data_IF_793454407637
#
_entry.id   IF_793454407637
#
_cell.length_a   1.000
_cell.length_b   1.000
_cell.length_c   1.000
_cell.angle_alpha   90.00
_cell.angle_beta   90.00
_cell.angle_gamma   90.00
#
_symmetry.space_group_name_H-M   'P 1'
#
loop_
_entity.id
_entity.type
_entity.pdbx_description
1 polymer ?
#
# COMPACT_ATOMS: atom_id res chain seq x y z
N UNK A 1 18.44 23.59 -3.46
CA UNK A 1 18.26 22.64 -3.32
C UNK A 1 16.60 22.31 -3.08
N UNK A 2 15.92 21.05 -3.85
CA UNK A 2 14.55 21.03 -3.72
C UNK A 2 13.84 20.59 -2.66
N UNK A 3 12.87 21.40 -2.71
CA UNK A 3 11.95 21.22 -1.10
C UNK A 3 11.28 19.83 -1.71
N UNK A 4 11.20 18.88 -0.68
CA UNK A 4 10.81 17.68 0.04
C UNK A 4 8.84 17.80 1.00
N UNK A 5 8.38 16.93 0.86
CA UNK A 5 7.38 17.05 1.75
C UNK A 5 7.60 15.83 2.40
N UNK A 6 7.69 15.49 3.72
CA UNK A 6 7.67 14.18 4.44
C UNK A 6 6.87 14.31 5.39
N UNK A 7 5.95 13.28 5.19
CA UNK A 7 5.08 12.97 6.66
C UNK A 7 5.31 11.61 7.69
N UNK A 8 4.82 11.68 8.45
CA UNK A 8 5.19 10.34 9.03
C UNK A 8 3.88 10.47 9.86
N UNK A 9 2.91 9.36 10.55
CA UNK A 9 2.13 8.90 11.00
C UNK A 9 2.65 8.21 12.67
N UNK A 10 1.32 8.17 13.50
CA UNK A 10 1.78 7.16 15.01
C UNK A 10 0.07 7.17 15.43
N UNK A 11 -0.01 5.72 16.30
CA UNK A 11 -1.43 5.23 16.45
C UNK A 11 -0.61 4.75 17.87
N UNK A 12 -2.21 5.41 18.71
CA UNK A 12 -2.20 5.33 20.21
C UNK A 12 -1.86 3.32 20.57
N UNK A 13 -1.89 3.19 21.56
CA UNK A 13 -1.52 1.81 21.96
C UNK A 13 -3.19 1.18 22.20
N UNK A 14 -4.09 1.44 22.03
CA UNK A 14 -4.95 0.75 21.51
C UNK A 14 -5.64 0.44 20.03
N UNK A 15 -4.40 1.03 19.22
CA UNK A 15 -4.59 0.47 18.01
C UNK A 15 -4.72 -0.82 17.98
N UNK A 16 -5.15 -2.10 16.96
CA UNK A 16 -5.22 -3.22 17.28
C UNK A 16 -4.09 -3.79 17.09
N UNK A 17 -2.84 -3.27 15.77
CA UNK A 17 -1.84 -3.47 15.43
C UNK A 17 -0.45 -3.63 16.88
N UNK A 18 -1.05 -1.85 17.85
CA UNK A 18 -0.40 -2.35 18.84
C UNK A 18 -0.67 -2.72 19.85
N UNK A 19 -2.14 -3.42 20.17
CA UNK A 19 -2.51 -4.34 20.89
C UNK A 19 -1.56 -5.75 20.81
N UNK A 20 -1.32 -6.09 19.74
CA UNK A 20 -0.92 -7.24 19.10
C UNK A 20 0.52 -6.81 19.39
N UNK A 21 1.49 -5.95 19.04
CA UNK A 21 2.67 -5.84 19.40
C UNK A 21 2.70 -5.89 20.83
N UNK A 22 2.18 -5.63 21.99
CA UNK A 22 2.08 -5.21 22.97
C UNK A 22 2.28 -6.24 23.93
N UNK A 23 1.38 -7.47 23.31
CA UNK A 23 0.83 -8.84 23.56
C UNK A 23 2.11 -9.85 23.23
N UNK A 24 2.90 -9.67 22.09
CA UNK A 24 3.70 -10.33 21.51
C UNK A 24 4.82 -10.21 22.54
N UNK A 25 5.08 -8.96 22.59
CA UNK A 25 6.25 -8.23 24.14
C UNK A 25 6.21 -8.72 25.09
N UNK A 26 4.72 -8.43 25.49
CA UNK A 26 4.52 -9.12 27.01
C UNK A 26 4.65 -10.48 27.44
N UNK A 27 4.21 -11.29 26.35
CA UNK A 27 4.79 -12.79 25.83
C UNK A 27 6.05 -13.07 26.38
N UNK A 28 6.91 -12.11 25.55
CA UNK A 28 8.63 -12.44 25.53
C UNK A 28 9.24 -12.04 27.03
N UNK A 29 8.58 -10.49 27.37
CA UNK A 29 9.08 -10.19 28.94
C UNK A 29 8.73 -11.46 29.65
N UNK A 30 7.77 -12.14 29.93
CA UNK A 30 7.14 -12.78 30.68
C UNK A 30 7.91 -13.99 30.64
N UNK A 31 8.63 -14.47 29.64
CA UNK A 31 9.50 -15.58 29.40
C UNK A 31 11.13 -15.07 29.59
N UNK A 32 11.60 -13.99 29.35
CA UNK A 32 12.60 -13.93 29.44
C UNK A 32 12.97 -13.64 31.10
N UNK A 33 11.99 -12.84 31.69
CA UNK A 33 11.99 -12.44 33.43
C UNK A 33 12.43 -14.22 33.67
N UNK A 34 11.60 -15.10 33.38
CA UNK A 34 12.41 -16.61 34.03
C UNK A 34 13.42 -17.47 33.70
N UNK A 35 13.54 -16.89 32.02
CA UNK A 35 14.65 -18.17 31.39
C UNK A 35 14.77 -16.66 30.32
N UNK A 36 16.35 -16.16 30.94
CA UNK A 36 16.89 -14.90 30.14
C UNK A 36 17.42 -15.25 28.82
N UNK A 37 17.74 -16.79 28.95
CA UNK A 37 17.85 -16.94 27.24
C UNK A 37 16.99 -18.01 26.64
N UNK A 38 15.47 -17.33 26.81
CA UNK A 38 14.19 -17.76 26.10
C UNK A 38 14.84 -17.11 24.45
N UNK A 39 14.15 -18.43 23.50
CA UNK A 39 13.72 -17.48 22.08
C UNK A 39 12.47 -17.39 21.88
N UNK A 40 12.43 -16.50 21.56
CA UNK A 40 10.58 -16.30 21.09
C UNK A 40 10.41 -15.46 19.97
N UNK A 41 9.75 -16.12 19.40
CA UNK A 41 9.15 -15.10 17.81
C UNK A 41 7.51 -15.60 17.87
N UNK A 42 7.35 -14.45 18.44
CA UNK A 42 5.40 -14.71 18.98
C UNK A 42 4.78 -13.54 18.29
N UNK A 43 3.89 -14.35 17.58
CA UNK A 43 2.96 -13.51 16.80
C UNK A 43 1.44 -13.46 17.51
N UNK A 44 1.24 -12.21 17.38
CA UNK A 44 -0.34 -11.59 17.90
C UNK A 44 -1.30 -11.61 16.30
N UNK A 45 -2.20 -12.23 16.28
CA UNK A 45 -3.31 -11.49 15.54
C UNK A 45 -4.81 -11.10 16.51
N UNK A 46 -5.27 -9.99 16.33
CA UNK A 46 -6.41 -9.52 16.69
C UNK A 46 -7.18 -9.28 16.17
N UNK A 47 -9.02 -9.51 16.21
CA UNK A 47 -9.77 -9.10 15.67
C UNK A 47 -11.30 -9.01 16.30
N UNK A 48 -12.29 -8.51 16.11
CA UNK A 48 -13.63 -8.73 17.48
C UNK A 48 -14.00 -10.11 18.15
N UNK A 49 -13.82 -9.53 19.77
CA UNK A 49 -13.45 -10.61 20.51
C UNK A 49 -12.38 -11.91 20.28
N UNK A 50 -11.61 -11.55 19.67
CA UNK A 50 -10.49 -12.99 19.11
C UNK A 50 -9.26 -12.60 19.41
N UNK A 51 -8.39 -13.15 19.94
CA UNK A 51 -7.00 -13.23 19.80
C UNK A 51 -6.59 -13.95 20.06
N UNK A 52 -5.41 -14.23 18.64
CA UNK A 52 -4.40 -15.54 18.68
C UNK A 52 -2.89 -15.20 18.74
N UNK A 53 -2.44 -16.13 19.73
CA UNK A 53 -1.06 -16.03 20.34
C UNK A 53 -0.76 -17.70 19.51
N UNK A 54 0.71 -17.11 18.44
CA UNK A 54 1.01 -17.99 17.43
C UNK A 54 2.62 -17.94 17.47
N UNK A 55 3.25 -19.11 17.16
CA UNK A 55 4.79 -18.66 16.67
C UNK A 55 5.35 -19.68 17.78
N UNK A 56 7.02 -19.74 17.80
CA UNK A 56 7.86 -20.51 17.90
C UNK A 56 8.67 -19.67 19.43
N UNK A 57 8.57 -20.64 20.79
CA UNK A 57 9.07 -20.60 21.78
C UNK A 57 9.98 -21.73 22.34
N UNK A 58 11.06 -21.38 22.73
CA UNK A 58 12.00 -22.40 23.57
C UNK A 58 13.02 -21.46 24.51
N UNK A 59 11.97 -22.15 25.46
CA UNK A 59 12.53 -21.87 26.78
C UNK A 59 12.25 -22.49 27.98
N UNK A 60 13.03 -22.95 29.43
CA UNK A 60 12.87 -23.59 30.91
C UNK A 60 11.65 -22.44 31.27
N UNK A 61 11.51 -21.35 31.02
CA UNK A 61 10.27 -20.58 31.86
C UNK A 61 9.12 -21.50 31.63
N UNK A 62 8.10 -21.42 32.41
CA UNK A 62 6.66 -21.22 31.90
C UNK A 62 5.72 -20.07 32.20
N UNK A 63 4.68 -19.65 31.55
CA UNK A 63 3.78 -18.65 31.33
C UNK A 63 2.53 -19.29 31.24
N UNK A 64 1.45 -18.72 32.01
CA UNK A 64 0.34 -18.80 31.13
C UNK A 64 -0.32 -17.27 30.69
N UNK A 65 0.24 -17.70 28.76
CA UNK A 65 -0.59 -16.81 28.23
C UNK A 65 -1.54 -16.35 28.16
N UNK A 66 -2.69 -17.23 27.91
CA UNK A 66 -4.11 -16.72 28.70
C UNK A 66 -4.44 -15.25 29.67
N UNK A 67 -3.25 -15.80 30.56
CA UNK A 67 -3.69 -14.57 31.84
C UNK A 67 -2.68 -13.42 31.31
N UNK A 68 -1.61 -13.31 30.73
CA UNK A 68 -0.45 -12.36 30.22
C UNK A 68 -1.38 -11.24 29.09
N UNK A 69 -2.01 -12.11 28.12
CA UNK A 69 -2.97 -11.56 27.52
C UNK A 69 -3.63 -10.38 27.91
N UNK A 70 -4.96 -11.09 28.73
CA UNK A 70 -5.55 -10.64 29.15
C UNK A 70 -5.42 -9.33 30.33
N UNK A 71 -4.02 -9.63 30.91
CA UNK A 71 -3.58 -8.72 31.46
C UNK A 71 -2.92 -7.31 30.82
N UNK A 72 -2.73 -7.40 29.82
CA UNK A 72 -1.57 -6.73 28.89
C UNK A 72 -2.93 -5.90 28.19
N UNK A 73 -3.82 -6.53 27.74
CA UNK A 73 -5.46 -6.15 27.12
C UNK A 73 -5.84 -4.72 28.27
N UNK A 74 -6.23 -5.28 29.73
CA UNK A 74 -6.78 -4.58 30.54
C UNK A 74 -6.10 -3.07 30.77
N UNK A 75 -4.49 -3.93 30.57
CA UNK A 75 -3.16 -2.66 31.09
C UNK A 75 -3.53 -0.78 29.52
N UNK A 76 -3.85 -1.59 28.37
CA UNK A 76 -4.21 -0.57 27.77
C UNK A 76 -5.56 0.26 27.40
N UNK A 77 -6.35 -0.73 28.41
CA UNK A 77 -8.32 0.29 28.84
C UNK A 77 -9.13 -0.48 28.31
N UNK A 78 -8.89 -1.54 27.71
CA UNK A 78 -10.06 -2.10 27.38
C UNK A 78 -10.27 -3.89 28.53
N UNK A 79 -11.02 -2.68 29.15
CA UNK A 79 -11.67 -3.60 30.17
C UNK A 79 -13.55 -3.61 30.40
N UNK A 80 -13.77 -2.67 29.56
CA UNK A 80 -15.50 -2.77 28.99
C UNK A 80 -16.27 -3.43 28.15
N UNK A 81 -17.27 -4.21 28.22
CA UNK A 81 -17.70 -4.21 27.29
C UNK A 81 -18.20 -3.25 25.94
N UNK A 82 -18.79 -2.66 26.84
CA UNK A 82 -19.06 -1.10 25.89
C UNK A 82 -18.25 -0.38 24.60
N UNK A 83 -16.61 -0.58 24.93
CA UNK A 83 -15.72 -0.43 24.07
C UNK A 83 -15.99 -1.46 22.40
N UNK A 84 -16.52 -2.70 22.53
CA UNK A 84 -16.88 -3.86 21.36
C UNK A 84 -15.28 -4.12 21.44
N UNK A 85 -14.45 -4.16 22.41
CA UNK A 85 -13.14 -5.19 22.89
C UNK A 85 -12.98 -5.10 24.14
N UNK A 86 -13.25 -6.42 25.11
CA UNK A 86 -12.99 -6.94 26.27
C UNK A 86 -11.89 -7.56 26.62
N UNK A 87 -11.16 -7.16 27.87
CA UNK A 87 -9.61 -8.39 28.01
C UNK A 87 -10.65 -9.70 28.81
N UNK A 88 -11.84 -9.73 29.49
CA UNK A 88 -12.58 -10.75 29.59
C UNK A 88 -13.98 -11.40 28.67
N UNK A 89 -14.02 -11.06 28.07
CA UNK A 89 -14.93 -11.44 27.43
C UNK A 89 -13.92 -11.88 26.00
N UNK A 90 -12.73 -11.60 25.71
CA UNK A 90 -11.93 -11.96 24.22
C UNK A 90 -11.94 -13.30 24.70
N UNK A 91 -12.09 -14.29 23.55
CA UNK A 91 -11.19 -15.54 23.51
C UNK A 91 -10.11 -15.52 22.84
N UNK A 92 -8.97 -16.06 23.49
CA UNK A 92 -7.49 -16.06 23.38
C UNK A 92 -7.24 -17.69 22.92
N UNK A 93 -6.90 -18.08 21.52
CA UNK A 93 -6.10 -19.15 20.96
C UNK A 93 -5.08 -19.38 21.11
N UNK A 94 -4.25 -20.04 21.82
CA UNK A 94 -3.00 -20.16 21.82
C UNK A 94 -2.25 -21.40 21.35
N UNK A 95 -1.44 -21.32 19.59
CA UNK A 95 -0.86 -22.32 19.38
C UNK A 95 0.69 -21.56 19.15
N UNK A 96 1.51 -22.33 20.13
CA UNK A 96 2.89 -21.71 20.15
C UNK A 96 3.49 -23.79 20.08
N UNK A 97 4.64 -23.14 19.74
CA UNK A 97 5.66 -24.30 19.01
C UNK A 97 7.08 -24.33 19.39
N UNK A 98 7.90 -25.91 19.27
CA UNK A 98 8.99 -25.42 19.38
C UNK A 98 9.80 -24.41 18.76
N UNK A 99 11.01 -23.66 18.39
CA UNK A 99 12.02 -23.42 17.46
C UNK A 99 12.34 -24.13 16.36
N UNK A 100 12.38 -24.29 15.14
CA UNK A 100 12.74 -25.39 14.74
C UNK A 100 14.27 -25.72 14.92
N UNK A 101 15.10 -26.60 14.92
CA UNK A 101 16.45 -27.29 15.15
C UNK A 101 17.22 -27.00 13.62
N UNK A 102 16.91 -26.68 12.85
CA UNK A 102 17.46 -26.04 11.99
C UNK A 102 18.59 -24.77 11.79
N UNK A 103 16.96 -24.00 12.61
CA UNK A 103 17.52 -22.40 13.33
C UNK A 103 18.34 -22.45 13.80
N UNK A 104 17.30 -22.81 14.87
CA UNK A 104 18.74 -22.82 16.16
C UNK A 104 20.33 -23.23 16.03
N UNK A 105 20.71 -24.40 15.28
CA UNK A 105 21.71 -24.91 15.03
C UNK A 105 22.49 -23.08 14.21
N UNK A 106 22.46 -22.40 13.40
CA UNK A 106 22.55 -21.27 13.11
C UNK A 106 22.76 -20.38 14.21
N UNK A 107 21.92 -20.03 15.22
CA UNK A 107 22.21 -18.93 15.77
C UNK A 107 23.00 -19.82 17.50
N UNK A 108 22.76 -20.72 17.73
CA UNK A 108 23.59 -21.21 18.87
C UNK A 108 24.86 -21.18 18.52
N UNK A 109 25.65 -20.27 19.64
CA UNK A 109 26.72 -20.50 19.80
C UNK A 109 27.31 -21.52 19.96
N UNK A 110 28.77 -21.92 18.96
CA UNK A 110 29.61 -23.10 18.83
C UNK A 110 28.89 -24.29 17.98
N UNK A 111 27.93 -24.05 17.66
CA UNK A 111 27.29 -24.41 16.33
C UNK A 111 27.41 -24.67 15.03
N UNK A 112 27.45 -23.10 14.85
CA UNK A 112 27.34 -22.14 13.92
C UNK A 112 28.69 -22.36 12.97
N UNK A 113 28.73 -21.78 11.45
CA UNK A 113 29.82 -21.86 11.11
C UNK A 113 30.75 -20.97 11.28
N UNK A 114 30.19 -20.13 12.06
CA UNK A 114 31.55 -19.15 12.90
C UNK A 114 31.02 -19.39 14.49
N UNK A 115 32.15 -19.90 14.98
CA UNK A 115 31.66 -20.45 16.51
C UNK A 115 31.14 -19.47 17.68
N UNK A 116 30.83 -17.91 16.80
CA UNK A 116 30.05 -17.33 18.00
C UNK A 116 28.79 -17.16 17.42
N UNK A 117 27.63 -16.81 18.36
CA UNK A 117 26.49 -16.07 18.06
C UNK A 117 25.64 -16.03 16.64
N UNK A 118 25.25 -16.53 15.55
CA UNK A 118 24.98 -16.80 14.55
C UNK A 118 23.73 -15.28 14.30
N UNK A 119 23.28 -14.41 13.36
CA UNK A 119 22.24 -14.04 13.07
C UNK A 119 20.64 -14.84 13.15
N UNK A 120 19.53 -14.58 13.79
CA UNK A 120 18.59 -15.51 13.83
C UNK A 120 17.51 -15.85 12.26
N UNK A 121 18.11 -14.39 11.25
CA UNK A 121 17.19 -14.26 10.15
C UNK A 121 18.22 -13.50 9.27
N UNK A 122 18.47 -13.49 7.95
CA UNK A 122 18.97 -12.40 7.02
C UNK A 122 17.56 -11.15 7.34
N UNK A 123 18.91 -9.55 7.70
CA UNK A 123 18.23 -8.54 8.02
C UNK A 123 18.86 -7.52 7.26
N UNK A 124 18.56 -6.71 6.61
CA UNK A 124 18.82 -5.62 5.47
C UNK A 124 18.17 -4.04 6.31
N UNK A 125 19.21 -3.30 7.00
CA UNK A 125 19.30 -2.18 7.49
C UNK A 125 19.74 -1.19 6.31
N UNK A 126 18.67 -0.28 6.00
CA UNK A 126 19.16 1.17 5.26
C UNK A 126 20.32 1.88 5.31
N UNK A 127 21.27 2.41 4.70
CA UNK A 127 21.80 3.62 4.77
C UNK A 127 21.00 4.57 6.18
N UNK A 128 21.80 5.12 6.64
CA UNK A 128 21.61 6.09 7.43
C UNK A 128 20.69 5.58 8.81
N UNK A 129 20.56 4.40 9.04
CA UNK A 129 19.72 3.53 10.18
C UNK A 129 20.74 4.05 11.09
N UNK A 130 20.20 4.97 12.37
CA UNK A 130 20.89 4.71 13.58
C UNK A 130 21.00 3.66 14.55
N UNK A 131 22.32 3.67 14.75
CA UNK A 131 22.56 2.31 15.64
C UNK A 131 23.01 3.24 17.03
N UNK A 132 22.61 2.53 18.08
CA UNK A 132 23.25 2.91 19.61
C UNK A 132 24.52 2.33 19.70
N UNK A 133 25.80 3.12 19.79
CA UNK A 133 27.16 2.40 20.51
C UNK A 133 27.54 3.07 21.74
N UNK A 134 28.23 2.60 22.42
CA UNK A 134 29.13 3.56 23.44
C UNK A 134 29.52 4.83 23.28
N UNK A 135 29.99 4.87 21.71
CA UNK A 135 30.26 6.34 21.29
C UNK A 135 29.02 7.63 21.06
N UNK A 136 27.96 6.86 21.17
CA UNK A 136 26.97 7.27 20.86
C UNK A 136 25.85 6.71 19.60
N UNK A 137 25.17 7.82 18.74
CA UNK A 137 24.45 6.67 18.20
C UNK A 137 25.45 6.97 16.57
N UNK A 138 25.51 5.97 15.73
CA UNK A 138 26.49 5.86 14.69
C UNK A 138 25.11 5.68 13.48
N UNK A 139 25.24 5.78 12.18
CA UNK A 139 24.72 5.41 11.14
C UNK A 139 25.08 3.54 11.12
N UNK A 140 24.54 3.04 10.43
CA UNK A 140 24.53 1.35 10.33
C UNK A 140 26.22 1.49 9.35
N UNK A 141 25.96 2.36 8.19
CA UNK A 141 27.49 2.19 7.49
C UNK A 141 28.67 2.49 8.10
N UNK A 142 28.69 3.34 9.22
CA UNK A 142 29.76 3.85 10.22
C UNK A 142 29.83 2.85 10.93
N UNK A 143 29.09 1.83 11.80
CA UNK A 143 29.85 0.96 12.35
C UNK A 143 30.77 -0.06 11.87
N UNK A 144 31.76 0.06 13.00
CA UNK A 144 32.96 -1.03 12.43
C UNK A 144 32.75 -2.56 13.26
N UNK A 145 33.69 -3.02 12.61
CA UNK A 145 34.27 -4.32 13.57
C UNK A 145 34.77 -3.89 14.71
N UNK A 146 34.26 -4.43 16.08
CA UNK A 146 35.05 -4.16 17.04
C UNK A 146 34.20 -2.86 18.28
N UNK A 147 33.17 -2.52 17.54
CA UNK A 147 32.18 -0.99 17.91
C UNK A 147 31.68 -1.81 19.07
N UNK A 148 31.30 -1.66 19.87
CA UNK A 148 30.15 -1.93 20.94
C UNK A 148 28.83 -1.27 20.92
N UNK A 149 27.97 -2.06 20.07
CA UNK A 149 26.51 -1.90 19.61
C UNK A 149 25.45 -2.43 21.57
N UNK A 150 24.39 -1.46 21.25
CA UNK A 150 23.43 -1.83 22.07
C UNK A 150 22.62 -3.06 21.47
N UNK A 151 22.55 -4.02 22.54
CA UNK A 151 22.05 -5.21 22.30
C UNK A 151 20.71 -5.78 23.49
N UNK A 152 19.53 -6.47 23.46
CA UNK A 152 18.96 -6.62 24.78
C UNK A 152 20.11 -7.35 25.92
N UNK A 153 21.00 -7.93 25.80
CA UNK A 153 21.87 -8.13 26.73
C UNK A 153 22.59 -7.50 27.09
N UNK A 154 22.68 -6.56 26.76
CA UNK A 154 24.02 -5.13 27.14
C UNK A 154 24.64 -4.99 25.72
N UNK A 155 25.81 -4.08 25.90
CA UNK A 155 26.44 -3.94 24.60
C UNK A 155 27.66 -5.06 24.51
N UNK A 156 27.09 -5.08 23.25
CA UNK A 156 28.17 -6.30 22.27
C UNK A 156 29.48 -5.63 21.58
N UNK A 157 30.11 -6.79 21.49
CA UNK A 157 30.87 -6.15 20.00
C UNK A 157 30.41 -6.27 19.08
N UNK A 158 30.34 -5.97 17.72
CA UNK A 158 30.29 -6.17 16.57
C UNK A 158 31.50 -7.06 15.60
N UNK A 159 31.01 -8.07 15.39
CA UNK A 159 31.84 -9.59 15.61
C UNK A 159 32.18 -9.02 13.65
N UNK A 160 31.34 -8.85 12.78
CA UNK A 160 31.46 -8.61 11.95
C UNK A 160 30.35 -6.98 10.94
N UNK A 161 31.83 -6.27 10.63
CA UNK A 161 30.82 -5.23 9.59
C UNK A 161 31.14 -5.10 8.12
N UNK A 162 30.75 -5.86 7.13
CA UNK A 162 31.06 -5.71 5.79
C UNK A 162 30.17 -4.51 5.41
N UNK A 163 30.67 -3.77 4.22
CA UNK A 163 30.02 -3.09 3.02
C UNK A 163 29.70 -3.66 2.28
N UNK A 164 29.01 -4.42 1.80
CA UNK A 164 28.93 -5.45 0.57
C UNK A 164 29.64 -5.21 -1.25
N UNK A 165 29.91 -4.18 -0.91
CA UNK A 165 30.71 -3.08 -2.05
C UNK A 165 29.69 -2.12 -2.92
N UNK A 166 30.28 -1.55 -3.35
CA UNK A 166 29.62 -0.69 -4.38
C UNK A 166 28.99 -2.07 -5.88
N UNK A 167 27.88 -2.58 -5.56
CA UNK A 167 27.33 -3.35 -7.11
C UNK A 167 26.67 -1.87 -7.93
N UNK A 168 26.88 -2.20 -9.05
CA UNK A 168 25.99 -1.72 -9.85
C UNK A 168 25.08 -1.77 -10.45
N UNK A 169 24.65 -1.16 -9.70
CA UNK A 169 22.33 -1.97 -10.19
C UNK A 169 21.99 -1.54 -11.71
N UNK A 170 21.59 -2.20 -11.86
CA UNK A 170 20.62 -1.90 -13.22
C UNK A 170 19.04 -1.49 -13.18
N UNK A 171 18.40 -0.66 -13.86
CA UNK A 171 17.55 -0.47 -13.60
C UNK A 171 16.77 -0.83 -15.09
N UNK A 172 15.99 -1.68 -14.66
CA UNK A 172 14.64 -1.81 -16.06
C UNK A 172 13.45 -1.51 -15.97
N UNK A 173 13.24 -0.92 -16.85
CA UNK A 173 12.09 0.17 -17.45
C UNK A 173 11.46 -1.00 -18.24
N UNK A 174 9.94 -0.93 -17.41
CA UNK A 174 9.10 -2.15 -18.05
C UNK A 174 8.09 -1.35 -18.72
N UNK A 175 7.44 -1.56 -19.97
CA UNK A 175 6.54 -1.49 -20.60
C UNK A 175 5.28 -0.44 -20.23
N UNK A 176 5.14 -0.69 -18.73
CA UNK A 176 3.90 0.35 -18.06
C UNK A 176 4.47 1.06 -17.72
N UNK A 177 5.71 1.52 -17.15
CA UNK A 177 6.06 2.38 -16.98
C UNK A 177 7.07 2.32 -15.45
N UNK A 178 6.56 1.38 -14.96
CA UNK A 178 7.33 0.74 -13.38
C UNK A 178 9.19 0.90 -14.39
N UNK A 179 9.36 0.83 -12.79
CA UNK A 179 10.81 0.21 -13.17
C UNK A 179 11.63 -0.73 -11.49
N UNK A 180 12.58 -1.52 -11.87
CA UNK A 180 12.82 -2.30 -11.28
C UNK A 180 14.62 -1.58 -10.79
N UNK A 181 14.86 -1.38 -9.68
CA UNK A 181 16.30 -1.61 -9.47
C UNK A 181 17.19 -2.37 -8.56
N UNK A 182 17.84 -2.61 -9.11
CA UNK A 182 18.38 -4.48 -8.62
C UNK A 182 19.70 -4.61 -8.86
N UNK A 183 20.96 -5.59 -8.78
CA UNK A 183 21.51 -6.20 -8.95
C UNK A 183 21.93 -6.93 -9.95
N UNK A 184 22.90 -6.85 -11.42
CA UNK A 184 22.34 -7.92 -12.06
C UNK A 184 22.11 -8.79 -12.27
N UNK A 185 22.98 -9.81 -11.44
CA UNK A 185 22.71 -10.87 -11.22
C UNK A 185 21.18 -10.98 -10.09
N UNK A 186 20.56 -10.15 -10.27
CA UNK A 186 19.16 -10.63 -9.39
C UNK A 186 17.98 -11.44 -10.23
N UNK A 187 17.33 -12.60 -9.27
CA UNK A 187 16.72 -13.34 -10.63
C UNK A 187 15.16 -12.61 -10.36
N UNK A 188 14.67 -12.64 -11.62
CA UNK A 188 13.59 -11.85 -11.96
C UNK A 188 12.64 -13.10 -12.70
N UNK A 189 11.24 -13.17 -11.67
CA UNK A 189 10.29 -14.25 -11.92
C UNK A 189 9.82 -13.89 -13.46
N UNK A 190 9.97 -14.40 -14.46
CA UNK A 190 9.02 -14.42 -15.39
C UNK A 190 8.12 -15.27 -16.34
N UNK A 191 7.57 -14.97 -17.16
CA UNK A 191 6.25 -15.74 -17.93
C UNK A 191 6.38 -15.94 -19.15
N UNK A 192 5.99 -17.30 -20.07
CA UNK A 192 6.17 -17.25 -21.19
C UNK A 192 4.71 -17.13 -22.05
N UNK A 193 4.50 -17.18 -23.36
CA UNK A 193 3.35 -17.01 -23.93
C UNK A 193 2.21 -17.80 -23.23
N UNK A 194 2.83 -19.17 -23.01
CA UNK A 194 1.63 -20.23 -22.11
C UNK A 194 1.76 -20.46 -20.81
N UNK A 195 1.71 -19.07 -20.20
CA UNK A 195 1.55 -19.47 -19.00
C UNK A 195 2.85 -20.05 -17.80
N UNK A 196 3.60 -20.46 -18.51
CA UNK A 196 4.44 -20.74 -17.65
C UNK A 196 6.08 -19.90 -17.09
N UNK A 197 5.94 -20.18 -15.83
CA UNK A 197 6.89 -19.28 -15.25
C UNK A 197 8.40 -19.95 -15.68
N UNK A 198 9.33 -18.96 -15.41
CA UNK A 198 11.02 -19.20 -15.52
C UNK A 198 11.40 -17.98 -14.65
N UNK A 199 12.66 -18.47 -14.00
CA UNK A 199 13.60 -17.15 -13.39
C UNK A 199 15.00 -17.30 -14.40
N UNK A 200 15.06 -15.57 -14.61
CA UNK A 200 16.04 -15.22 -15.32
C UNK A 200 16.98 -14.12 -14.37
N UNK A 201 18.29 -13.95 -14.99
CA UNK A 201 18.78 -12.74 -13.95
C UNK A 201 18.13 -11.51 -14.44
N UNK A 202 18.29 -10.27 -14.13
CA UNK A 202 18.06 -8.80 -14.76
C UNK A 202 19.04 -8.21 -15.50
N UNK A 203 20.22 -9.03 -15.74
CA UNK A 203 20.72 -9.01 -16.56
C UNK A 203 21.25 -9.21 -18.03
N UNK A 204 20.55 -10.67 -17.71
CA UNK A 204 19.95 -11.33 -19.07
C UNK A 204 18.46 -11.25 -19.74
N UNK A 205 17.52 -10.26 -18.92
CA UNK A 205 15.94 -9.67 -19.90
C UNK A 205 16.30 -8.83 -20.58
N UNK A 206 15.58 -9.73 -22.00
CA UNK A 206 15.39 -8.57 -23.15
C UNK A 206 13.97 -8.03 -23.35
N UNK A 207 13.62 -7.52 -24.53
CA UNK A 207 12.38 -7.30 -24.86
C UNK A 207 11.44 -8.15 -25.01
N UNK A 208 11.60 -9.19 -24.99
CA UNK A 208 10.59 -10.11 -25.29
C UNK A 208 10.06 -11.12 -23.89
N UNK A 209 11.31 -10.88 -22.85
CA UNK A 209 10.44 -11.29 -22.09
C UNK A 209 9.46 -10.68 -20.92
N UNK A 210 8.39 -11.74 -20.79
CA UNK A 210 7.02 -11.03 -19.74
C UNK A 210 7.68 -11.34 -18.00
N UNK A 211 7.76 -10.35 -17.30
CA UNK A 211 8.14 -10.24 -16.06
C UNK A 211 7.05 -10.09 -15.35
N UNK A 212 6.92 -11.75 -14.22
CA UNK A 212 6.31 -11.27 -13.39
C UNK A 212 6.30 -9.86 -11.97
N UNK A 213 5.56 -9.47 -12.04
CA UNK A 213 5.65 -8.52 -10.84
C UNK A 213 4.13 -8.47 -10.32
N UNK A 214 4.47 -8.77 -8.78
CA UNK A 214 3.29 -8.55 -8.12
C UNK A 214 3.01 -7.46 -8.03
N UNK A 215 1.50 -6.70 -8.77
CA UNK A 215 0.76 -5.71 -8.85
C UNK A 215 0.81 -5.08 -7.55
N UNK A 216 1.28 -4.61 -6.90
CA UNK A 216 1.34 -3.05 -5.95
C UNK A 216 -0.32 -2.30 -6.66
N UNK A 217 -1.15 -2.51 -5.96
CA UNK A 217 -2.19 -2.12 -6.49
C UNK A 217 -2.38 -0.61 -6.56
N UNK A 218 -1.02 0.25 -6.29
CA UNK A 218 -0.82 1.66 -7.19
C UNK A 218 0.57 1.49 -7.67
N UNK A 219 0.50 1.32 -8.86
CA UNK A 219 1.77 2.37 -9.63
C UNK A 219 1.14 3.00 -11.13
N UNK A 220 1.24 4.22 -10.79
CA UNK A 220 0.95 5.27 -11.79
C UNK A 220 1.81 5.22 -13.11
N UNK A 221 0.91 4.81 -14.43
CA UNK A 221 1.89 5.00 -15.71
C UNK A 221 2.51 6.11 -16.34
N UNK A 222 2.97 6.30 -16.80
CA UNK A 222 3.77 7.35 -17.61
C UNK A 222 2.93 7.41 -18.95
N UNK A 223 1.39 6.96 -19.18
CA UNK A 223 0.78 6.87 -20.43
C UNK A 223 -0.37 7.32 -19.85
N UNK A 224 -0.62 7.93 -20.98
CA UNK A 224 -2.50 9.00 -20.88
C UNK A 224 -3.42 7.60 -21.48
N UNK A 225 -4.32 6.63 -20.82
CA UNK A 225 -5.41 5.98 -21.36
C UNK A 225 -5.96 6.69 -22.41
N UNK A 226 -6.23 6.10 -23.81
CA UNK A 226 -7.15 6.47 -24.78
C UNK A 226 -8.31 5.79 -24.84
N UNK A 227 -9.47 6.00 -24.95
CA UNK A 227 -10.83 5.24 -25.02
C UNK A 227 -11.46 5.72 -26.70
N UNK A 228 -12.14 4.97 -27.21
CA UNK A 228 -12.17 4.49 -28.63
C UNK A 228 -13.21 4.04 -28.80
N UNK A 229 -14.51 5.26 -28.85
CA UNK A 229 -16.21 4.44 -28.78
C UNK A 229 -16.54 4.95 -30.51
N UNK A 230 -16.68 3.94 -30.94
CA UNK A 230 -17.38 3.96 -32.76
C UNK A 230 -19.25 4.17 -32.26
N UNK A 231 -19.33 5.50 -33.22
CA UNK A 231 -20.12 6.07 -33.25
C UNK A 231 -21.61 4.55 -33.55
N UNK A 232 -21.52 3.94 -34.64
CA UNK A 232 -21.80 3.10 -35.53
C UNK A 232 -21.85 1.99 -34.04
N UNK A 233 -21.87 1.45 -33.46
CA UNK A 233 -22.36 1.23 -32.57
C UNK A 233 -23.86 0.93 -31.38
N UNK A 234 -23.99 2.56 -31.68
CA UNK A 234 -25.46 3.23 -31.20
C UNK A 234 -25.94 3.51 -31.96
N UNK A 235 -26.79 2.28 -32.57
CA UNK A 235 -28.21 2.84 -33.53
C UNK A 235 -29.42 3.26 -32.71
N UNK A 236 -29.90 4.29 -32.85
CA UNK A 236 -31.18 4.55 -32.14
C UNK A 236 -32.26 4.67 -33.33
N UNK A 237 -33.44 3.95 -32.73
CA UNK A 237 -34.76 3.77 -33.23
C UNK A 237 -35.59 4.46 -34.65
N UNK A 238 -35.05 5.99 -34.35
CA UNK A 238 -35.41 7.29 -34.97
C UNK A 238 -34.01 7.49 -35.95
N UNK A 239 -33.55 7.19 -35.45
CA UNK A 239 -32.37 7.74 -36.36
C UNK A 239 -31.75 8.94 -36.11
N UNK A 240 -31.34 9.25 -34.69
CA UNK A 240 -31.08 10.40 -34.46
C UNK A 240 -29.66 10.48 -33.87
N UNK A 241 -28.96 11.75 -34.53
CA UNK A 241 -27.61 12.03 -34.40
C UNK A 241 -26.88 11.91 -32.84
N UNK A 242 -26.00 10.55 -33.00
CA UNK A 242 -25.24 10.57 -31.90
C UNK A 242 -24.37 11.74 -32.16
N UNK A 243 -24.56 12.26 -30.48
CA UNK A 243 -23.09 13.21 -30.68
C UNK A 243 -22.29 13.14 -29.71
N UNK A 244 -20.81 13.39 -29.78
CA UNK A 244 -19.66 13.54 -28.98
C UNK A 244 -18.50 12.88 -29.64
N UNK A 245 -17.16 12.72 -29.44
CA UNK A 245 -15.79 12.38 -29.74
C UNK A 245 -16.01 11.12 -29.73
N UNK A 246 -15.61 10.34 -30.96
CA UNK A 246 -14.97 8.54 -31.15
C UNK A 246 -14.25 8.16 -30.59
N UNK A 247 -12.87 9.66 -30.25
CA UNK A 247 -12.08 9.22 -29.78
C UNK A 247 -11.33 10.10 -28.01
N UNK A 248 -11.32 9.98 -27.09
CA UNK A 248 -10.57 10.75 -26.15
C UNK A 248 -9.73 10.25 -25.31
N UNK A 249 -8.98 11.06 -24.95
CA UNK A 249 -7.65 10.50 -24.04
C UNK A 249 -8.01 11.18 -22.50
N UNK A 250 -7.62 10.35 -21.64
CA UNK A 250 -7.42 10.81 -20.10
C UNK A 250 -6.74 11.79 -19.81
N UNK A 251 -6.61 13.21 -20.32
CA UNK A 251 -5.85 14.26 -19.84
C UNK A 251 -6.42 14.30 -18.65
N UNK A 252 -5.66 15.85 -18.39
CA UNK A 252 -5.75 16.60 -17.31
C UNK A 252 -6.63 17.14 -16.99
N UNK A 253 -7.90 17.74 -17.88
CA UNK A 253 -8.67 17.86 -18.22
C UNK A 253 -10.35 16.66 -17.76
N UNK A 254 -9.86 15.79 -18.31
CA UNK A 254 -10.65 14.55 -17.95
C UNK A 254 -11.04 14.20 -16.77
N UNK A 255 -9.27 14.13 -15.84
CA UNK A 255 -8.92 14.01 -14.73
C UNK A 255 -9.74 14.84 -13.92
N UNK A 256 -10.06 16.06 -14.18
CA UNK A 256 -10.55 17.07 -13.11
C UNK A 256 -12.02 16.45 -13.28
N UNK A 257 -12.72 16.25 -14.55
CA UNK A 257 -13.85 16.27 -14.80
C UNK A 257 -14.40 14.82 -13.86
N UNK A 258 -13.86 14.12 -14.15
CA UNK A 258 -13.43 12.76 -13.51
C UNK A 258 -13.84 12.86 -11.34
N UNK A 259 -12.92 13.42 -11.30
CA UNK A 259 -12.94 14.17 -10.00
C UNK A 259 -14.28 14.71 -9.16
N UNK A 260 -14.62 15.56 -10.17
CA UNK A 260 -15.73 16.52 -9.87
C UNK A 260 -17.18 15.59 -9.61
N UNK A 261 -17.44 14.57 -10.99
CA UNK A 261 -17.82 13.87 -10.66
C UNK A 261 -18.17 12.38 -9.76
N UNK A 262 -17.13 12.37 -9.51
CA UNK A 262 -16.89 11.45 -7.92
C UNK A 262 -17.10 11.86 -6.79
N UNK A 263 -16.77 13.63 -6.35
CA UNK A 263 -17.48 14.02 -5.02
C UNK A 263 -18.87 14.63 -5.65
N UNK A 264 -18.85 15.27 -6.43
CA UNK A 264 -20.44 16.20 -6.05
C UNK A 264 -21.34 15.80 -7.53
N UNK A 265 -20.72 15.24 -8.17
CA UNK A 265 -21.65 14.22 -9.44
C UNK A 265 -22.82 13.28 -8.84
N UNK A 266 -24.18 13.47 -9.68
CA UNK A 266 -25.10 12.19 -9.78
C UNK A 266 -24.77 11.39 -10.97
N UNK A 267 -24.23 10.15 -10.93
CA UNK A 267 -23.50 9.67 -11.96
C UNK A 267 -24.73 8.04 -12.28
N UNK A 268 -25.79 7.77 -11.32
CA UNK A 268 -26.45 6.23 -10.68
C UNK A 268 -27.45 6.43 -12.11
N UNK A 269 -27.74 7.51 -12.88
CA UNK A 269 -28.75 7.32 -14.26
C UNK A 269 -27.78 7.11 -15.50
N UNK A 270 -28.47 5.73 -16.18
CA UNK A 270 -27.79 5.40 -17.18
C UNK A 270 -27.84 6.35 -18.46
N UNK A 271 -28.54 6.96 -18.42
CA UNK A 271 -28.85 8.29 -19.49
C UNK A 271 -28.34 9.89 -19.36
N UNK A 272 -27.84 9.97 -18.28
CA UNK A 272 -27.30 11.29 -17.99
C UNK A 272 -25.85 11.45 -16.71
N UNK A 273 -24.87 12.43 -16.83
CA UNK A 273 -24.18 12.58 -15.99
C UNK A 273 -24.29 13.68 -15.34
N UNK A 274 -24.49 13.90 -14.26
CA UNK A 274 -24.91 15.41 -14.02
C UNK A 274 -23.73 15.98 -12.74
N UNK A 275 -23.15 17.09 -12.76
CA UNK A 275 -22.44 17.98 -11.60
C UNK A 275 -23.29 18.68 -10.59
N UNK A 276 -23.57 18.91 -9.20
CA UNK A 276 -24.12 19.97 -8.62
C UNK A 276 -23.22 20.47 -8.37
N UNK A 277 -23.51 22.05 -8.97
CA UNK A 277 -22.81 23.50 -7.94
C UNK A 277 -23.66 24.18 -6.87
N UNK A 278 -24.73 23.80 -6.81
CA UNK A 278 -25.82 24.62 -5.68
C UNK A 278 -25.30 26.60 -6.16
N UNK A 279 -25.47 27.40 -5.43
CA UNK A 279 -25.25 28.51 -6.20
C UNK A 279 -23.90 29.21 -6.34
N UNK A 280 -23.04 28.30 -6.26
CA UNK A 280 -21.59 28.05 -6.73
C UNK A 280 -21.39 28.75 -8.61
N UNK A 281 -22.16 29.54 -9.67
CA UNK A 281 -22.40 29.85 -10.65
C UNK A 281 -20.90 29.91 -11.59
N UNK A 282 -20.20 30.47 -10.32
CA UNK A 282 -18.34 31.23 -10.96
C UNK A 282 -18.02 29.22 -11.24
N UNK A 283 -17.69 28.88 -10.38
CA UNK A 283 -17.26 27.44 -10.32
C UNK A 283 -17.90 26.41 -11.83
N UNK A 284 -19.19 27.05 -11.74
CA UNK A 284 -19.87 25.40 -12.98
C UNK A 284 -19.66 25.70 -14.21
N UNK A 285 -19.30 27.49 -14.19
CA UNK A 285 -18.41 28.17 -15.40
C UNK A 285 -17.21 27.31 -16.08
N UNK A 286 -16.35 27.76 -14.96
CA UNK A 286 -15.40 27.04 -14.88
C UNK A 286 -15.14 25.54 -15.30
N UNK A 287 -15.88 24.52 -14.74
CA UNK A 287 -16.24 23.20 -14.96
C UNK A 287 -16.47 23.10 -16.46
N UNK A 288 -17.21 23.57 -16.76
CA UNK A 288 -17.97 23.93 -18.35
C UNK A 288 -16.87 24.41 -19.07
N UNK A 289 -15.81 25.30 -18.88
CA UNK A 289 -14.93 25.87 -19.73
C UNK A 289 -14.24 24.28 -20.34
N UNK A 290 -13.56 24.15 -18.76
CA UNK A 290 -13.03 22.84 -18.94
C UNK A 290 -13.54 21.82 -19.68
N UNK A 291 -14.80 21.03 -19.43
CA UNK A 291 -15.73 20.37 -20.29
C UNK A 291 -15.60 20.62 -22.42
N UNK A 292 -15.76 21.67 -22.38
CA UNK A 292 -16.16 22.05 -23.61
C UNK A 292 -14.70 22.48 -24.27
N UNK A 293 -13.50 22.11 -23.85
CA UNK A 293 -12.31 21.84 -24.55
C UNK A 293 -12.06 20.81 -24.70
N UNK A 294 -12.78 19.99 -24.28
CA UNK A 294 -12.64 18.63 -24.34
C UNK A 294 -13.41 18.10 -25.04
N UNK A 295 -14.64 18.33 -25.44
CA UNK A 295 -16.29 17.31 -25.19
C UNK A 295 -16.95 18.47 -26.03
N UNK A 296 -16.49 19.51 -26.87
CA UNK A 296 -17.67 20.48 -27.15
C UNK A 296 -18.97 20.27 -27.28
N UNK A 297 -19.91 21.22 -26.71
CA UNK A 297 -21.41 21.19 -27.03
C UNK A 297 -21.91 19.73 -26.31
N UNK A 298 -20.99 18.99 -25.61
CA UNK A 298 -21.41 17.62 -24.99
C UNK A 298 -22.22 17.76 -23.32
N UNK A 299 -21.91 19.29 -23.08
CA UNK A 299 -22.46 19.56 -21.74
C UNK A 299 -23.34 20.71 -22.09
N UNK A 300 -24.26 20.74 -20.69
CA UNK A 300 -25.29 21.97 -20.47
C UNK A 300 -25.06 22.22 -19.34
N UNK A 301 -25.26 23.54 -19.27
CA UNK A 301 -25.34 24.17 -17.40
C UNK A 301 -26.97 24.25 -17.17
N UNK A 302 -27.33 23.96 -16.87
CA UNK A 302 -28.71 23.93 -16.61
C UNK A 302 -29.01 24.31 -14.51
N UNK A 303 -30.53 24.84 -14.39
CA UNK A 303 -31.00 25.72 -13.79
C UNK A 303 -30.50 26.95 -13.45
N UNK A 304 -30.85 27.78 -12.10
CA UNK A 304 -30.76 29.24 -11.98
C UNK A 304 -29.50 29.52 -11.24
N UNK A 305 -29.18 31.32 -10.64
CA UNK A 305 -28.07 31.78 -10.36
C UNK A 305 -27.69 30.51 -9.16
N UNK A 306 -29.01 30.18 -8.45
CA UNK A 306 -29.22 30.00 -6.84
C UNK A 306 -29.10 28.28 -7.08
N UNK A 307 -28.94 27.61 -8.09
CA UNK A 307 -28.98 26.20 -7.71
C UNK A 307 -28.64 25.85 -9.67
N UNK A 308 -27.78 25.76 -9.98
CA UNK A 308 -26.63 25.00 -11.06
C UNK A 308 -26.47 23.75 -11.11
N UNK A 309 -26.15 23.08 -12.28
CA UNK A 309 -25.88 21.90 -12.65
C UNK A 309 -25.32 21.91 -13.62
N UNK A 310 -24.38 20.67 -14.14
CA UNK A 310 -23.55 20.92 -15.20
C UNK A 310 -24.39 19.40 -15.61
N UNK A 311 -24.73 19.32 -17.12
CA UNK A 311 -25.39 17.56 -17.56
C UNK A 311 -24.68 17.66 -18.97
N UNK A 312 -24.69 16.44 -18.59
CA UNK A 312 -23.87 15.27 -20.05
C UNK A 312 -25.48 14.16 -20.89
N UNK A 313 -25.69 14.45 -21.54
CA UNK A 313 -26.83 13.56 -21.98
C UNK A 313 -26.01 13.08 -22.97
N UNK A 314 -24.93 12.49 -23.50
CA UNK A 314 -24.00 12.83 -24.56
C UNK A 314 -24.02 10.99 -24.70
N UNK A 315 -24.37 9.69 -25.44
CA UNK A 315 -24.01 8.21 -25.02
C UNK A 315 -22.50 8.15 -25.14
N UNK A 316 -21.96 8.55 -25.93
CA UNK A 316 -20.46 8.22 -26.42
C UNK A 316 -19.69 8.91 -25.53
N UNK A 317 -19.80 10.00 -24.81
CA UNK A 317 -19.01 10.62 -23.47
C UNK A 317 -18.94 9.83 -22.46
N UNK A 318 -20.19 9.28 -21.80
CA UNK A 318 -20.32 8.14 -20.86
C UNK A 318 -19.79 6.94 -21.30
N UNK A 319 -19.91 6.09 -22.48
CA UNK A 319 -18.95 4.88 -22.89
C UNK A 319 -17.61 5.27 -22.70
N UNK A 320 -16.72 6.70 -23.25
CA UNK A 320 -15.59 6.87 -22.61
C UNK A 320 -15.15 6.83 -20.92
N UNK A 321 -15.71 7.23 -20.21
CA UNK A 321 -15.72 7.55 -19.30
C UNK A 321 -15.85 5.81 -18.71
N UNK A 322 -16.70 5.24 -18.97
CA UNK A 322 -17.28 3.83 -18.66
C UNK A 322 -15.52 3.21 -18.50
N UNK A 323 -15.07 3.15 -19.97
CA UNK A 323 -14.17 2.70 -20.66
C UNK A 323 -12.90 3.43 -19.16
N UNK A 324 -12.50 4.34 -19.21
CA UNK A 324 -11.91 5.22 -18.17
C UNK A 324 -11.98 4.32 -16.76
N UNK A 325 -13.12 3.66 -16.60
CA UNK A 325 -12.92 2.70 -15.34
C UNK A 325 -14.31 3.14 -14.28
N UNK A 326 -15.35 4.54 -14.94
CA UNK A 326 -15.96 4.99 -13.50
C UNK A 326 -17.08 4.55 -13.69
N UNK A 327 -17.83 4.09 -12.55
CA UNK A 327 -19.05 2.86 -12.28
C UNK A 327 -20.08 4.00 -11.97
N UNK A 328 -21.27 3.41 -12.72
CA UNK A 328 -22.71 4.21 -12.75
C UNK A 328 -23.28 3.81 -11.71
N UNK A 329 -22.87 4.23 -10.28
CA UNK A 329 -23.49 3.72 -9.13
C UNK A 329 -23.62 4.60 -8.13
N UNK A 330 -24.69 4.67 -6.76
CA UNK A 330 -25.13 5.07 -6.04
C UNK A 330 -23.73 5.99 -5.08
N UNK A 331 -23.92 7.08 -4.42
CA UNK A 331 -22.60 7.84 -3.75
C UNK A 331 -22.15 6.80 -2.62
N UNK A 332 -22.38 5.83 -2.06
CA UNK A 332 -21.49 5.30 -0.88
C UNK A 332 -21.23 3.74 -1.57
N UNK A 333 -21.44 4.12 -2.81
CA UNK A 333 -20.78 2.63 -4.28
C UNK A 333 -19.90 3.18 -4.99
N UNK A 334 -19.38 4.96 -5.04
CA UNK A 334 -18.67 5.60 -6.21
C UNK A 334 -17.19 5.23 -5.43
N UNK A 335 -16.67 4.86 -6.43
CA UNK A 335 -14.73 4.74 -6.26
C UNK A 335 -14.36 5.39 -7.27
N UNK A 336 -13.04 6.03 -6.79
CA UNK A 336 -11.79 6.52 -8.03
C UNK A 336 -11.58 5.49 -8.67
N UNK A 337 -11.94 5.71 -10.60
CA UNK A 337 -12.11 5.39 -11.18
C UNK A 337 -10.49 4.56 -11.66
N UNK A 338 -10.34 3.43 -12.26
CA UNK A 338 -9.06 2.66 -12.44
C UNK A 338 -7.98 3.43 -13.27
N UNK A 339 -8.43 4.27 -14.03
CA UNK A 339 -7.51 5.08 -15.05
C UNK A 339 -6.88 6.07 -14.54
N UNK A 340 -7.79 6.72 -13.31
CA UNK A 340 -6.56 7.92 -12.18
C UNK A 340 -5.69 7.29 -11.36
N UNK A 341 -5.44 5.97 -11.30
CA UNK A 341 -4.43 4.74 -10.46
C UNK A 341 -3.43 4.72 -11.49
N UNK A 342 -3.74 4.74 -12.61
CA UNK A 342 -2.86 4.19 -13.68
C UNK A 342 -2.37 5.52 -14.66
N UNK A 343 -3.21 6.54 -14.21
CA UNK A 343 -3.08 8.20 -14.62
C UNK A 343 -1.06 8.50 -14.60
N UNK A 344 -0.69 9.11 -15.95
CA UNK A 344 0.71 10.57 -14.97
C UNK A 344 0.28 11.15 -13.93
N UNK A 345 1.14 12.01 -13.17
CA UNK A 345 0.97 12.68 -12.18
C UNK A 345 0.15 13.91 -12.30
N UNK A 346 0.35 14.75 -13.55
CA UNK A 346 -0.46 15.98 -13.94
C UNK A 346 -2.17 15.49 -13.30
N UNK A 347 -2.21 14.31 -14.02
CA UNK A 347 -4.04 13.73 -14.23
C UNK A 347 -4.31 13.60 -13.29
N UNK A 348 -3.74 12.61 -12.40
CA UNK A 348 -3.76 12.61 -10.69
C UNK A 348 -4.08 13.91 -9.99
N UNK A 349 -3.75 15.07 -10.31
CA UNK A 349 -3.51 15.96 -9.29
C UNK A 349 -4.59 16.90 -9.70
N UNK A 350 -4.64 16.77 -10.84
CA UNK A 350 -6.06 17.46 -11.54
C UNK A 350 -7.26 17.00 -11.08
N UNK A 351 -7.70 15.29 -10.80
CA UNK A 351 -8.12 14.30 -10.41
C UNK A 351 -8.79 15.07 -9.03
N UNK A 352 -7.58 15.32 -7.78
CA UNK A 352 -7.69 15.58 -6.88
C UNK A 352 -8.26 16.87 -6.57
N UNK A 353 -8.18 17.70 -7.37
CA UNK A 353 -8.89 19.53 -7.71
C UNK A 353 -10.11 19.44 -7.65
N UNK A 354 -10.52 18.60 -8.62
CA UNK A 354 -12.16 18.04 -8.59
C UNK A 354 -12.80 17.40 -8.21
N UNK A 355 -12.06 16.24 -7.16
CA UNK A 355 -12.55 15.78 -6.28
C UNK A 355 -12.92 16.91 -4.71
N UNK A 356 -11.82 17.55 -4.35
CA UNK A 356 -12.19 18.58 -3.64
C UNK A 356 -12.02 19.93 -4.21
#
# INVERSE_FOLDING_TARGET
>A
MSRRLFSSESVTEGHPDKICDQISDAVLDALIRQDPNSRVAVETLTTTGLIVVAGEVTTKGYIDVQKVVRNTIRRIGYDRPEYGFNADDCSVLVSLHEQSPDISQGVTEGTGIDKEQGAGDQGCLRKGTLVRTKKGFLPIEDVRTGDLVSTPQGFKKVLAARMTGRKKIVKILLSNGMALECTPDHRILCYNRNGSTYWKSAFELNRDDFVCILKPQMDFSSGRMKSIVRRSKFFTKYNHRVFGPEEMECDDGIGYIQGALIGDGCIVRPNSLEIAFGDNFEHAKSVQSIADRRMPNQWRLIGSKDNCSLKIDSILVKEHFRNFGMSFVKAPHKVTPKSIFQSPPDVIKSYIRGLF
#
